data_IF_382801802957
#
_entry.id   IF_382801802957
#
_cell.length_a   1.000
_cell.length_b   1.000
_cell.length_c   1.000
_cell.angle_alpha   90.00
_cell.angle_beta   90.00
_cell.angle_gamma   90.00
#
_symmetry.space_group_name_H-M   'P 1'
#
loop_
_entity.id
_entity.type
_entity.pdbx_description
1 polymer ?
#
# COMPACT_ATOMS: atom_id res chain seq x y z
N UNK A 1 40.78 40.00 -5.37
CA UNK A 1 39.32 39.66 -4.66
C UNK A 1 38.97 38.60 -5.46
N UNK A 2 38.75 37.33 -4.60
CA UNK A 2 38.74 35.85 -4.99
C UNK A 2 36.71 35.63 -4.55
N UNK A 3 35.95 35.40 -5.49
CA UNK A 3 34.58 34.92 -5.55
C UNK A 3 34.54 33.34 -4.90
N UNK A 4 34.16 33.88 -3.76
CA UNK A 4 33.95 32.09 -2.91
C UNK A 4 32.32 31.75 -3.66
N UNK A 5 32.26 31.07 -4.69
CA UNK A 5 30.54 30.40 -4.91
C UNK A 5 30.30 29.31 -3.94
N UNK A 6 29.62 29.63 -2.79
CA UNK A 6 29.34 28.65 -2.18
C UNK A 6 27.70 28.29 -2.22
N UNK A 7 28.29 26.53 -2.80
CA UNK A 7 27.16 25.56 -3.35
C UNK A 7 26.42 25.36 -2.21
N UNK A 8 24.95 26.01 -1.77
CA UNK A 8 24.00 25.36 -0.34
C UNK A 8 22.98 23.95 -1.53
N UNK A 9 23.72 22.76 -0.87
CA UNK A 9 22.86 21.97 -0.64
C UNK A 9 21.83 21.84 0.20
N UNK A 10 20.58 21.77 0.36
CA UNK A 10 19.27 21.94 0.96
C UNK A 10 19.21 19.66 0.88
N UNK A 11 19.88 19.47 2.01
CA UNK A 11 19.84 18.35 2.16
C UNK A 11 18.39 18.31 3.11
N UNK A 12 17.63 18.09 2.64
CA UNK A 12 15.94 17.66 3.58
C UNK A 12 16.54 16.16 4.36
N UNK A 13 17.34 16.08 5.50
CA UNK A 13 17.52 14.95 6.12
C UNK A 13 16.20 14.42 6.64
N UNK A 14 15.01 14.10 6.10
CA UNK A 14 13.75 13.63 6.68
C UNK A 14 14.09 11.93 7.32
N UNK A 15 14.37 11.97 8.73
CA UNK A 15 13.67 10.57 9.06
C UNK A 15 12.35 10.02 8.79
N UNK A 16 11.92 10.08 8.17
CA UNK A 16 10.60 9.54 7.77
C UNK A 16 11.11 7.96 8.41
N UNK A 17 10.90 7.93 9.39
CA UNK A 17 10.31 6.42 9.70
C UNK A 17 9.03 6.47 8.68
N UNK A 18 9.00 6.85 7.78
CA UNK A 18 8.33 6.15 6.44
C UNK A 18 7.16 4.97 6.97
N UNK A 19 5.85 5.31 7.26
CA UNK A 19 4.90 4.12 6.78
C UNK A 19 4.78 3.68 5.89
N UNK A 20 5.68 2.43 5.46
CA UNK A 20 6.30 1.59 4.38
C UNK A 20 5.00 1.11 4.20
N UNK A 21 4.14 1.21 4.53
CA UNK A 21 2.73 0.49 3.83
C UNK A 21 2.24 0.63 2.78
N UNK A 22 3.11 -0.22 2.27
CA UNK A 22 2.29 -0.84 0.72
C UNK A 22 1.14 -1.80 0.67
N UNK A 23 0.13 -1.10 -0.02
CA UNK A 23 -1.17 -1.10 -0.38
C UNK A 23 -2.21 -1.20 -1.77
N UNK A 24 -2.52 -2.35 -2.06
CA UNK A 24 -3.60 -2.44 -3.41
C UNK A 24 -4.44 -2.78 -3.07
N UNK A 25 -5.76 -2.33 -4.27
CA UNK A 25 -7.05 -2.35 -3.47
C UNK A 25 -7.89 -3.23 -4.79
N UNK A 26 -8.15 -4.79 -4.53
CA UNK A 26 -8.78 -5.25 -5.43
C UNK A 26 -10.17 -5.12 -4.75
N UNK A 27 -11.25 -4.87 -6.16
CA UNK A 27 -12.95 -4.91 -6.29
C UNK A 27 -13.26 -6.06 -6.63
N UNK A 28 -13.69 -6.76 -5.92
CA UNK A 28 -14.56 -7.86 -6.08
C UNK A 28 -16.64 -8.33 -5.82
N UNK A 29 -16.82 -8.42 -6.80
CA UNK A 29 -18.06 -8.43 -7.27
C UNK A 29 -18.74 -9.46 -8.02
N UNK A 30 -19.89 -9.52 -7.40
CA UNK A 30 -20.85 -10.62 -7.62
C UNK A 30 -21.64 -10.06 -8.39
N UNK A 31 -22.28 -10.29 -9.98
CA UNK A 31 -22.97 -9.35 -10.61
C UNK A 31 -24.25 -10.56 -10.92
N UNK A 32 -25.62 -10.41 -10.08
CA UNK A 32 -26.72 -11.22 -10.29
C UNK A 32 -27.69 -10.21 -11.54
N UNK A 33 -28.60 -10.98 -11.96
CA UNK A 33 -29.44 -10.23 -12.77
C UNK A 33 -30.10 -9.29 -11.96
N UNK A 34 -30.15 -9.23 -10.25
CA UNK A 34 -31.15 -8.89 -9.74
C UNK A 34 -30.59 -7.63 -8.79
N UNK A 35 -28.92 -8.28 -8.65
CA UNK A 35 -28.38 -7.02 -7.95
C UNK A 35 -26.86 -6.92 -8.29
N UNK A 36 -25.87 -6.27 -8.52
CA UNK A 36 -24.38 -6.26 -8.31
C UNK A 36 -24.09 -6.09 -6.89
N UNK A 37 -23.34 -7.11 -5.98
CA UNK A 37 -22.66 -7.06 -4.44
C UNK A 37 -21.02 -6.39 -4.83
N UNK A 38 -20.67 -5.80 -3.91
CA UNK A 38 -19.08 -5.47 -4.17
C UNK A 38 -18.66 -5.76 -2.65
N UNK A 39 -17.13 -6.05 -2.92
CA UNK A 39 -16.39 -5.86 -1.75
C UNK A 39 -15.32 -5.57 -1.97
N UNK A 40 -14.37 -4.60 -1.24
CA UNK A 40 -12.76 -4.26 -1.34
C UNK A 40 -12.33 -5.09 -0.90
N UNK A 41 -11.07 -5.86 -1.56
CA UNK A 41 -10.10 -6.60 -0.57
C UNK A 41 -8.72 -5.73 -0.98
N UNK A 42 -8.06 -5.50 0.46
CA UNK A 42 -6.72 -4.96 0.01
C UNK A 42 -5.92 -6.32 0.69
N UNK A 43 -4.78 -6.12 -0.37
CA UNK A 43 -3.52 -6.30 -0.59
C UNK A 43 -2.78 -5.40 0.31
N UNK A 44 -2.03 -5.99 0.85
CA UNK A 44 -0.84 -5.45 1.15
C UNK A 44 0.54 -5.78 2.05
N UNK A 45 1.92 -5.17 1.84
CA UNK A 45 2.74 -4.95 3.28
C UNK A 45 3.39 -4.36 3.74
N UNK A 46 3.77 -4.14 5.21
CA UNK A 46 4.08 -3.27 5.95
C UNK A 46 5.70 -3.84 6.77
N UNK A 47 6.60 -3.22 7.57
CA UNK A 47 7.51 -3.96 8.37
C UNK A 47 6.50 -4.34 9.54
N UNK A 48 5.88 -4.10 10.40
CA UNK A 48 4.87 -4.76 11.11
C UNK A 48 3.90 -6.18 10.56
N UNK A 49 4.00 -5.86 9.33
CA UNK A 49 2.49 -7.35 9.07
C UNK A 49 3.38 -8.70 9.33
N UNK A 50 2.32 -9.61 9.12
CA UNK A 50 2.27 -10.99 9.85
C UNK A 50 1.89 -12.39 9.36
N UNK A 51 2.34 -13.28 9.09
CA UNK A 51 1.51 -14.11 8.64
C UNK A 51 0.05 -14.68 9.36
N UNK A 52 0.06 -13.87 10.62
CA UNK A 52 -1.03 -14.37 11.65
C UNK A 52 -2.14 -13.12 11.75
N UNK A 53 -2.73 -12.46 12.45
CA UNK A 53 -3.89 -11.42 12.72
C UNK A 53 -2.89 -10.02 13.46
N UNK A 54 -3.31 -9.17 11.88
CA UNK A 54 -2.20 -7.95 12.32
C UNK A 54 -3.18 -6.39 12.87
N UNK A 55 -4.07 -6.51 13.50
CA UNK A 55 -4.95 -5.76 14.35
C UNK A 55 -4.10 -3.98 14.15
N UNK A 56 -2.88 -3.84 14.19
CA UNK A 56 -2.18 -2.36 14.09
C UNK A 56 -2.43 -2.02 12.33
N UNK A 57 -2.68 -3.15 11.22
CA UNK A 57 -3.36 -2.99 10.25
C UNK A 57 -4.64 -2.51 9.85
N UNK A 58 -5.64 -2.75 10.59
CA UNK A 58 -6.53 -2.94 10.75
C UNK A 58 -7.61 -4.57 10.46
N UNK A 59 -6.55 -5.64 10.32
CA UNK A 59 -7.11 -6.81 10.32
C UNK A 59 -7.78 -6.61 11.25
N UNK A 60 -8.81 -8.15 11.04
CA UNK A 60 -10.03 -8.33 11.89
C UNK A 60 -10.79 -10.08 12.08
N UNK A 61 -10.30 -10.43 13.16
CA UNK A 61 -10.43 -11.86 13.08
C UNK A 61 -12.24 -11.62 12.82
N UNK A 62 -12.65 -12.37 12.28
CA UNK A 62 -13.91 -13.51 11.93
C UNK A 62 -14.36 -14.44 12.40
N UNK A 63 -15.95 -14.29 12.73
CA UNK A 63 -15.96 -15.56 13.41
C UNK A 63 -15.86 -17.07 12.03
N UNK A 64 -16.05 -17.54 12.14
CA UNK A 64 -15.86 -19.14 11.78
C UNK A 64 -17.36 -18.93 10.86
N UNK A 65 -16.97 -19.08 9.46
CA UNK A 65 -17.83 -19.00 8.66
C UNK A 65 -18.66 -20.66 8.61
N UNK A 66 -19.95 -20.82 8.45
CA UNK A 66 -20.66 -21.06 7.29
C UNK A 66 -21.62 -19.95 7.84
N UNK A 67 -21.51 -18.68 6.32
CA UNK A 67 -22.43 -18.33 6.10
C UNK A 67 -23.81 -18.71 5.33
N UNK A 68 -25.01 -18.42 6.00
CA UNK A 68 -25.88 -18.58 5.54
C UNK A 68 -25.91 -18.80 4.32
N UNK A 69 -26.12 -19.98 3.07
CA UNK A 69 -26.23 -19.91 1.77
C UNK A 69 -26.70 -18.70 1.24
N UNK A 70 -25.67 -18.28 0.07
CA UNK A 70 -25.91 -17.34 -1.02
C UNK A 70 -25.52 -16.05 -0.19
N UNK A 71 -24.57 -15.60 0.84
CA UNK A 71 -24.41 -14.59 1.30
C UNK A 71 -23.06 -14.15 0.55
N UNK A 72 -23.07 -13.33 -0.08
CA UNK A 72 -21.88 -12.50 -0.91
C UNK A 72 -20.80 -12.15 0.27
N UNK A 73 -19.70 -12.83 -0.08
CA UNK A 73 -18.40 -12.14 1.08
C UNK A 73 -17.28 -12.53 0.83
N UNK A 74 -16.20 -11.53 1.30
CA UNK A 74 -14.81 -11.49 0.70
C UNK A 74 -13.99 -11.91 1.92
N UNK A 75 -13.18 -12.38 2.58
CA UNK A 75 -12.11 -12.74 3.31
C UNK A 75 -10.67 -13.57 3.13
N UNK A 76 -9.95 -13.40 3.89
CA UNK A 76 -8.44 -13.99 3.62
C UNK A 76 -8.43 -15.05 4.83
N UNK A 77 -7.54 -16.24 4.51
CA UNK A 77 -7.41 -17.31 5.71
C UNK A 77 -5.96 -16.91 5.98
N UNK A 78 -5.74 -16.88 7.32
CA UNK A 78 -4.13 -16.83 7.77
C UNK A 78 -3.44 -18.37 7.31
N UNK A 79 -2.28 -17.70 6.92
CA UNK A 79 -1.43 -19.24 6.34
C UNK A 79 -0.59 -19.66 7.67
N UNK A 80 -1.62 -19.70 8.71
CA UNK A 80 -0.80 -20.49 10.16
C UNK A 80 -1.52 -21.73 10.52
N UNK A 81 -1.27 -22.73 11.30
CA UNK A 81 -1.72 -23.72 11.62
C UNK A 81 -2.83 -23.96 11.96
N UNK A 82 -3.23 -23.03 12.70
CA UNK A 82 -4.90 -22.67 12.79
C UNK A 82 -5.86 -21.98 11.95
N UNK A 83 -7.09 -22.55 11.70
CA UNK A 83 -7.73 -21.84 10.37
C UNK A 83 -8.59 -20.43 10.75
N UNK A 84 -7.52 -19.09 10.94
CA UNK A 84 -8.15 -17.96 11.59
C UNK A 84 -8.11 -17.39 10.39
N UNK A 85 -9.66 -16.98 10.63
CA UNK A 85 -10.86 -15.97 9.51
C UNK A 85 -10.71 -14.61 9.42
N UNK A 86 -10.15 -13.93 8.31
CA UNK A 86 -10.23 -12.86 8.68
C UNK A 86 -10.65 -11.33 8.11
N UNK A 87 -10.76 -10.07 7.81
CA UNK A 87 -11.33 -9.64 7.46
C UNK A 87 -10.50 -9.11 5.48
N UNK A 88 -11.57 -8.53 4.72
CA UNK A 88 -11.14 -8.68 3.05
C UNK A 88 -9.54 -7.90 3.39
N UNK A 89 -8.52 -7.90 4.17
CA UNK A 89 -7.35 -7.23 4.45
C UNK A 89 -6.77 -7.51 4.66
N UNK A 90 -5.19 -8.35 3.85
CA UNK A 90 -4.28 -9.30 3.97
C UNK A 90 -3.07 -8.68 3.80
N UNK A 91 -2.24 -8.21 5.13
CA UNK A 91 -1.22 -7.81 4.83
C UNK A 91 -0.07 -8.66 5.26
N UNK A 92 1.57 -8.46 4.78
CA UNK A 92 2.47 -9.47 5.34
C UNK A 92 3.75 -8.38 5.56
N UNK A 93 4.98 -9.23 6.21
CA UNK A 93 6.16 -9.06 6.35
C UNK A 93 6.75 -7.96 5.16
N UNK A 94 7.33 -6.59 5.16
CA UNK A 94 7.67 -5.80 3.86
C UNK A 94 8.87 -5.62 4.82
N UNK A 95 10.42 -6.08 3.86
CA UNK A 95 12.00 -5.55 4.57
C UNK A 95 12.41 -4.74 3.80
N UNK A 96 12.25 -3.70 4.23
CA UNK A 96 13.18 -2.39 3.15
C UNK A 96 14.28 -2.61 2.89
N UNK A 97 14.78 -2.16 1.31
CA UNK A 97 16.11 -2.69 1.22
C UNK A 97 16.19 -4.24 0.58
N UNK A 98 14.76 -5.12 1.13
CA UNK A 98 14.97 -6.05 0.32
C UNK A 98 13.96 -6.65 -0.82
N UNK A 99 14.34 -6.66 -1.82
CA UNK A 99 12.92 -7.46 -2.49
C UNK A 99 12.63 -8.79 -1.77
N UNK A 100 11.05 -9.03 -1.71
CA UNK A 100 10.29 -10.06 -1.00
C UNK A 100 9.21 -10.36 -1.55
N UNK A 101 8.45 -11.46 -1.56
CA UNK A 101 7.39 -12.26 -1.70
C UNK A 101 6.61 -12.50 -1.27
N UNK A 102 5.36 -12.27 -1.46
CA UNK A 102 4.28 -12.59 -0.53
C UNK A 102 2.87 -13.34 -1.14
N UNK A 103 2.24 -14.35 -0.21
CA UNK A 103 1.42 -14.76 -0.97
C UNK A 103 -0.03 -14.46 -0.16
N UNK A 104 -0.93 -13.66 -1.04
CA UNK A 104 -2.02 -13.07 -0.10
C UNK A 104 -3.22 -14.59 -0.45
N UNK A 105 -4.09 -14.73 0.50
CA UNK A 105 -5.28 -15.89 0.46
C UNK A 105 -6.43 -14.91 0.11
N UNK A 106 -7.34 -15.59 -0.96
CA UNK A 106 -8.24 -14.20 -1.48
C UNK A 106 -9.47 -15.47 -1.59
N UNK A 107 -10.57 -15.35 -0.25
CA UNK A 107 -11.54 -16.32 -0.14
C UNK A 107 -13.02 -15.52 -0.85
N UNK A 108 -13.73 -16.20 -1.64
CA UNK A 108 -15.03 -15.65 -1.86
C UNK A 108 -16.21 -16.56 -1.57
N UNK A 109 -17.28 -16.01 -1.00
CA UNK A 109 -18.43 -17.02 -0.77
C UNK A 109 -19.31 -16.45 -2.02
N UNK A 110 -19.81 -17.07 -3.29
CA UNK A 110 -20.36 -16.68 -4.17
C UNK A 110 -21.74 -17.92 -4.77
N UNK A 111 -22.68 -17.30 -5.06
CA UNK A 111 -23.63 -18.35 -5.71
C UNK A 111 -23.86 -17.95 -7.01
N UNK A 112 -23.86 -18.27 -8.20
CA UNK A 112 -24.91 -17.69 -9.36
C UNK A 112 -24.36 -16.59 -10.21
N UNK A 113 -24.78 -16.07 -11.11
CA UNK A 113 -24.39 -14.51 -11.55
C UNK A 113 -23.06 -15.05 -12.01
N UNK A 114 -21.90 -13.30 -12.40
CA UNK A 114 -20.64 -13.62 -12.76
C UNK A 114 -19.72 -13.07 -11.20
N UNK A 115 -18.88 -13.39 -10.98
CA UNK A 115 -17.49 -12.61 -9.93
C UNK A 115 -16.60 -12.21 -11.10
N UNK A 116 -16.39 -10.98 -10.55
CA UNK A 116 -15.58 -9.94 -10.98
C UNK A 116 -14.87 -9.76 -10.31
N UNK A 117 -13.28 -9.77 -10.62
CA UNK A 117 -12.37 -9.36 -9.62
C UNK A 117 -11.61 -8.12 -10.77
N UNK A 118 -11.48 -7.24 -10.30
CA UNK A 118 -11.33 -6.05 -11.16
C UNK A 118 -9.98 -5.00 -9.95
N UNK A 119 -9.44 -3.99 -10.64
CA UNK A 119 -8.72 -3.53 -10.19
C UNK A 119 -8.39 -1.76 -10.81
N UNK A 120 -7.80 -1.08 -10.24
CA UNK A 120 -7.95 0.29 -10.40
C UNK A 120 -6.17 1.20 -10.28
N UNK A 121 -5.87 1.79 -11.46
CA UNK A 121 -4.49 2.26 -11.00
C UNK A 121 -3.65 1.46 -11.39
N UNK A 122 -2.34 2.42 -11.49
CA UNK A 122 -0.38 1.73 -11.93
C UNK A 122 -0.20 0.95 -9.91
N UNK A 123 -0.03 -0.34 -10.48
CA UNK A 123 0.77 -0.47 -9.34
C UNK A 123 1.63 0.50 -8.62
N UNK A 124 1.87 0.32 -7.41
CA UNK A 124 2.58 1.08 -6.60
C UNK A 124 3.78 1.36 -7.21
N UNK A 125 4.93 1.94 -6.84
CA UNK A 125 6.92 1.85 -7.04
C UNK A 125 7.38 0.68 -6.07
N UNK A 126 6.71 0.09 -5.07
CA UNK A 126 6.86 -1.32 -4.29
C UNK A 126 6.49 -2.26 -4.75
N UNK A 127 5.12 -2.15 -5.22
CA UNK A 127 5.23 -3.69 -6.12
C UNK A 127 5.43 -3.52 -7.59
N UNK A 128 6.27 -4.69 -7.75
CA UNK A 128 6.90 -5.15 -9.07
C UNK A 128 6.23 -5.60 -10.13
N UNK A 129 5.72 -6.45 -9.43
CA UNK A 129 4.54 -7.45 -10.37
C UNK A 129 3.58 -8.16 -9.19
N UNK A 130 2.19 -7.82 -9.93
CA UNK A 130 1.19 -8.64 -9.49
C UNK A 130 0.60 -10.04 -10.04
N UNK A 131 0.08 -11.13 -9.34
CA UNK A 131 -0.68 -11.96 -10.41
C UNK A 131 -2.25 -12.45 -9.46
N UNK A 132 -3.08 -12.49 -9.85
CA UNK A 132 -4.11 -13.45 -9.70
C UNK A 132 -4.29 -14.66 -9.72
N UNK A 133 -4.22 -15.67 -9.06
CA UNK A 133 -4.20 -17.35 -9.38
C UNK A 133 -5.80 -17.94 -9.16
N UNK A 134 -5.91 -19.26 -9.36
CA UNK A 134 -6.73 -19.71 -8.49
C UNK A 134 -5.90 -20.67 -7.60
N UNK A 135 -6.31 -20.71 -6.35
CA UNK A 135 -5.79 -21.64 -5.07
C UNK A 135 -6.02 -22.92 -5.32
N UNK A 136 -5.99 -23.69 -6.20
CA UNK A 136 -6.37 -24.97 -6.23
C UNK A 136 -5.58 -25.48 -7.17
N UNK A 137 -4.48 -24.90 -7.94
CA UNK A 137 -2.78 -25.43 -8.81
C UNK A 137 -2.01 -24.46 -8.52
N UNK A 138 -0.86 -24.79 -9.01
CA UNK A 138 0.52 -24.17 -8.94
C UNK A 138 1.29 -23.57 -9.59
N UNK A 139 1.32 -22.58 -9.37
CA UNK A 139 2.17 -21.14 -10.61
C UNK A 139 3.66 -21.56 -10.66
N UNK A 140 3.63 -21.58 -11.95
CA UNK A 140 3.19 -21.28 -13.19
C UNK A 140 2.27 -21.58 -13.77
N UNK A 141 1.46 -22.86 -13.53
CA UNK A 141 0.82 -23.79 -14.06
C UNK A 141 -0.44 -23.76 -13.90
N UNK A 142 -1.29 -22.27 -13.54
CA UNK A 142 -2.32 -22.59 -13.14
C UNK A 142 -3.48 -22.38 -13.89
N UNK A 143 -4.45 -22.89 -13.66
CA UNK A 143 -6.00 -23.02 -14.42
C UNK A 143 -6.24 -21.39 -14.94
N UNK A 144 -6.22 -20.35 -13.40
CA UNK A 144 -6.54 -18.84 -13.81
C UNK A 144 -5.37 -18.70 -13.55
N UNK A 145 -4.60 -17.58 -14.25
CA UNK A 145 -3.66 -16.52 -14.09
C UNK A 145 -3.48 -15.44 -14.80
N UNK A 146 -4.20 -14.51 -14.26
CA UNK A 146 -3.79 -12.84 -14.26
C UNK A 146 -3.32 -12.12 -13.98
N UNK A 147 -2.53 -11.72 -14.87
CA UNK A 147 -1.71 -10.59 -14.06
C UNK A 147 -2.35 -9.00 -14.15
N UNK A 148 -1.75 -8.23 -13.40
CA UNK A 148 -2.09 -6.94 -12.65
C UNK A 148 -1.41 -6.29 -13.20
N UNK A 149 -2.45 -5.70 -14.16
CA UNK A 149 -1.73 -4.17 -15.30
C UNK A 149 -3.15 -3.30 -15.42
N UNK A 150 -2.63 -2.28 -15.72
CA UNK A 150 -3.78 -1.06 -15.55
C UNK A 150 -5.13 -1.79 -16.31
N UNK A 151 -6.10 -1.50 -16.06
CA UNK A 151 -7.23 -1.99 -17.27
C UNK A 151 -8.27 -3.56 -17.27
N UNK A 152 -7.02 -4.63 -17.00
CA UNK A 152 -7.41 -5.34 -16.78
C UNK A 152 -8.19 -6.09 -15.70
N UNK A 153 -8.71 -7.34 -15.68
CA UNK A 153 -10.02 -7.78 -14.70
C UNK A 153 -9.97 -9.17 -15.01
N UNK A 154 -10.12 -9.85 -13.88
CA UNK A 154 -10.54 -11.36 -14.02
C UNK A 154 -12.22 -11.33 -14.13
N UNK A 155 -12.68 -12.59 -14.73
CA UNK A 155 -14.23 -12.49 -15.03
C UNK A 155 -14.22 -14.24 -15.06
N UNK A 156 -15.37 -14.66 -13.62
CA UNK A 156 -15.64 -16.16 -14.22
C UNK A 156 -17.28 -16.28 -13.78
N UNK A 157 -17.79 -16.99 -14.26
CA UNK A 157 -19.36 -17.86 -14.72
C UNK A 157 -19.42 -19.55 -13.64
N UNK A 158 -18.36 -19.67 -13.58
CA UNK A 158 -17.69 -20.62 -12.38
C UNK A 158 -17.46 -20.63 -11.10
N UNK A 159 -18.71 -20.92 -10.30
CA UNK A 159 -18.87 -21.23 -8.97
C UNK A 159 -18.01 -21.66 -7.80
N UNK A 160 -17.11 -22.78 -8.68
CA UNK A 160 -16.38 -23.53 -7.96
C UNK A 160 -14.96 -23.02 -8.00
N UNK A 161 -14.76 -21.34 -8.55
CA UNK A 161 -13.83 -20.70 -8.15
C UNK A 161 -14.13 -19.95 -7.31
N UNK A 162 -13.86 -19.88 -5.80
CA UNK A 162 -14.12 -19.62 -4.53
C UNK A 162 -12.85 -19.35 -4.01
N UNK A 163 -11.69 -19.49 -4.64
CA UNK A 163 -10.53 -19.42 -3.76
C UNK A 163 -9.35 -19.10 -4.56
N UNK A 164 -8.64 -17.59 -4.51
CA UNK A 164 -7.39 -16.98 -5.58
C UNK A 164 -6.51 -17.13 -4.39
N UNK A 165 -5.35 -16.84 -4.91
CA UNK A 165 -4.10 -16.45 -4.49
C UNK A 165 -3.90 -14.95 -4.89
N UNK A 166 -3.05 -13.79 -3.96
CA UNK A 166 -2.53 -12.69 -4.61
C UNK A 166 -1.00 -12.65 -4.47
N UNK A 167 -0.66 -13.03 -5.51
CA UNK A 167 0.70 -13.09 -5.46
C UNK A 167 1.36 -12.08 -5.95
N UNK A 168 2.46 -11.34 -4.92
CA UNK A 168 2.55 -10.00 -4.95
C UNK A 168 4.28 -10.10 -4.97
N UNK A 169 5.01 -9.41 -6.02
CA UNK A 169 6.63 -9.37 -5.41
C UNK A 169 6.55 -8.12 -5.25
N UNK A 170 7.50 -7.64 -4.23
CA UNK A 170 7.20 -6.28 -3.97
C UNK A 170 8.86 -6.10 -4.07
N UNK A 171 9.10 -4.75 -4.47
CA UNK A 171 10.24 -4.14 -4.72
C UNK A 171 10.87 -3.33 -3.24
N UNK A 172 11.17 -4.12 -2.49
CA UNK A 172 11.85 -2.73 -1.08
C UNK A 172 13.26 -2.63 -1.14
N UNK A 173 13.24 -1.96 -2.42
CA UNK A 173 14.81 -0.90 -2.86
C UNK A 173 14.26 0.18 -3.33
N UNK A 174 13.09 0.20 -3.99
CA UNK A 174 12.38 1.98 -4.08
C UNK A 174 12.18 2.38 -2.73
N UNK A 175 12.83 3.14 -2.42
CA UNK A 175 12.58 4.55 -1.32
C UNK A 175 11.67 5.57 -2.02
N UNK A 176 10.27 5.08 -1.83
CA UNK A 176 9.13 6.05 -2.33
C UNK A 176 9.22 7.26 -1.00
N UNK A 177 9.11 8.22 -1.49
CA UNK A 177 9.33 9.94 -0.37
C UNK A 177 7.51 9.74 -1.01
N UNK A 178 6.67 9.20 -0.60
CA UNK A 178 5.27 9.91 -0.68
C UNK A 178 5.43 10.95 -0.40
N UNK A 179 6.42 12.16 -1.35
CA UNK A 179 5.74 14.06 -0.98
C UNK A 179 4.02 14.16 -1.56
N UNK A 180 3.28 12.96 -0.92
CA UNK A 180 1.68 13.68 -1.27
C UNK A 180 1.13 13.79 0.25
N UNK A 181 1.46 14.05 1.10
CA UNK A 181 0.87 15.16 2.34
C UNK A 181 1.03 16.27 1.84
N UNK A 182 -0.76 16.75 1.02
CA UNK A 182 -1.35 18.20 0.61
C UNK A 182 -0.86 19.01 1.61
N UNK A 183 -0.52 18.72 3.29
CA UNK A 183 0.01 19.61 4.03
C UNK A 183 0.59 20.39 4.34
N UNK A 184 2.37 19.57 2.98
CA UNK A 184 3.74 19.63 2.98
C UNK A 184 3.78 20.69 1.52
N UNK A 185 2.89 20.38 0.84
CA UNK A 185 2.21 21.21 -0.58
C UNK A 185 2.58 22.88 -0.05
N UNK A 186 1.74 23.47 0.68
CA UNK A 186 1.58 24.63 1.06
C UNK A 186 3.40 25.29 1.74
N UNK A 187 4.25 24.35 1.46
CA UNK A 187 5.50 24.97 2.45
C UNK A 187 6.14 25.06 1.35
N UNK A 188 6.51 26.65 0.89
CA UNK A 188 7.21 27.20 -0.18
C UNK A 188 8.25 27.91 0.45
N UNK A 189 9.71 27.75 -0.12
CA UNK A 189 11.19 28.59 -0.23
C UNK A 189 11.68 28.69 -0.99
N UNK A 190 12.12 30.13 -0.62
CA UNK A 190 12.62 31.12 -2.07
C UNK A 190 13.90 32.11 -1.61
N UNK A 191 14.99 32.74 -2.38
CA UNK A 191 15.06 31.79 -3.34
C UNK A 191 15.53 30.69 -3.81
N UNK A 192 15.52 29.76 -4.59
CA UNK A 192 16.15 28.47 -4.93
C UNK A 192 17.04 28.19 -5.80
N UNK A 193 18.80 28.81 -5.50
CA UNK A 193 19.32 28.55 -4.61
C UNK A 193 19.55 29.93 -3.80
N UNK A 194 19.39 29.45 -2.54
CA UNK A 194 18.95 30.51 -1.24
C UNK A 194 20.68 31.59 -1.22
N UNK A 195 20.62 32.79 -1.13
CA UNK A 195 21.49 33.68 -0.93
C UNK A 195 21.58 33.99 0.36
N UNK A 196 21.84 35.26 0.75
CA UNK A 196 21.74 35.60 1.84
C UNK A 196 20.88 35.67 2.81
N UNK A 197 19.44 35.52 2.51
CA UNK A 197 18.38 35.83 2.67
C UNK A 197 17.19 34.28 2.00
N UNK A 198 16.87 33.50 2.96
CA UNK A 198 15.83 32.65 2.97
C UNK A 198 14.29 32.88 3.33
N UNK A 199 13.53 33.14 2.40
CA UNK A 199 11.98 33.14 2.45
C UNK A 199 11.38 32.23 2.39
N UNK A 200 10.70 31.88 3.84
CA UNK A 200 9.37 30.30 4.11
C UNK A 200 8.06 31.07 4.16
N UNK A 201 7.19 30.43 3.29
CA UNK A 201 6.16 30.44 3.08
C UNK A 201 5.10 28.72 3.77
N UNK A 202 3.90 29.17 4.42
CA UNK A 202 2.81 28.39 4.98
C UNK A 202 2.88 27.46 5.58
N UNK A 203 3.81 28.38 6.55
CA UNK A 203 4.28 27.70 8.36
C UNK A 203 2.96 27.43 9.07
N UNK A 204 1.57 27.49 8.68
CA UNK A 204 0.58 27.22 9.76
C UNK A 204 0.40 26.12 10.22
N UNK A 205 1.26 25.12 9.81
CA UNK A 205 1.31 23.82 10.30
C UNK A 205 2.50 23.31 11.05
N UNK A 206 3.60 24.65 10.71
CA UNK A 206 5.10 23.76 10.92
C UNK A 206 4.83 24.09 12.59
N UNK A 207 5.24 22.91 13.39
CA UNK A 207 5.74 23.09 14.93
C UNK A 207 6.93 23.54 15.17
N UNK A 208 7.85 23.46 14.10
CA UNK A 208 9.53 23.36 14.24
C UNK A 208 10.13 23.19 12.79
N UNK A 209 11.23 24.64 12.18
CA UNK A 209 11.88 24.45 11.65
C UNK A 209 13.62 24.30 11.61
N UNK A 210 14.10 23.68 11.03
CA UNK A 210 15.94 23.73 11.75
C UNK A 210 16.41 24.18 10.27
N UNK A 211 17.36 25.20 10.29
CA UNK A 211 18.28 25.13 8.91
C UNK A 211 20.07 24.45 9.58
N UNK A 212 20.45 23.81 9.02
CA UNK A 212 21.81 22.69 9.33
C UNK A 212 22.53 23.55 8.53
N UNK A 213 24.00 23.16 9.01
CA UNK A 213 24.79 23.66 7.80
C UNK A 213 25.27 22.07 7.46
N UNK A 214 26.28 22.41 6.12
CA UNK A 214 26.81 21.20 5.41
C UNK A 214 27.49 19.82 6.45
N UNK A 215 28.15 20.43 7.74
CA UNK A 215 28.35 19.34 8.46
C UNK A 215 27.00 18.42 9.52
N UNK A 216 26.05 19.19 9.11
CA UNK A 216 24.67 18.58 10.21
C UNK A 216 24.52 19.40 11.67
N UNK A 217 25.05 20.25 11.95
CA UNK A 217 25.30 21.08 12.97
C UNK A 217 23.85 22.09 12.67
N UNK A 218 22.76 22.39 13.84
CA UNK A 218 21.44 23.33 13.61
C UNK A 218 22.24 24.32 13.78
N UNK A 219 22.21 25.54 12.48
CA UNK A 219 23.13 26.79 12.59
C UNK A 219 21.45 27.84 13.40
N UNK A 220 19.88 27.32 12.81
CA UNK A 220 18.87 28.27 13.68
C UNK A 220 17.81 27.12 13.52
N UNK A 221 17.14 27.70 14.64
CA UNK A 221 15.69 26.86 14.93
C UNK A 221 14.72 27.69 15.20
N UNK A 222 13.75 27.38 14.51
CA UNK A 222 12.65 28.78 14.70
C UNK A 222 11.08 27.66 15.60
N UNK A 223 10.32 27.97 16.27
CA UNK A 223 8.86 27.02 16.52
C UNK A 223 8.04 28.08 15.61
N UNK A 224 7.22 27.02 15.00
CA UNK A 224 6.13 27.64 14.03
C UNK A 224 5.17 28.43 14.97
N UNK A 225 4.84 28.99 16.00
CA UNK A 225 4.10 29.55 16.97
C UNK A 225 4.19 31.51 16.75
N UNK A 226 4.74 32.06 16.03
CA UNK A 226 5.04 33.50 16.30
C UNK A 226 5.31 33.93 14.53
N UNK A 227 3.99 34.43 13.79
CA UNK A 227 4.33 34.72 12.39
C UNK A 227 3.14 35.06 11.63
#
# INVERSE_FOLDING_TARGET
MRLTLILLGCFIGVTTASAQLVQYRLTVKNITPIATKTFTFTVGADPQGTDGLDTVLDEIEIPDIPLPGDIFYVWTVAPTSDAIWLSPRDFRTFTPGSPSYADHDLRVNWTGGRLEISWSGALPPQIDSMYITDGYSDFPNNIVKTKVEPGAKFETSNPALDRFRVLVWYNGTTSAVVEDDPALSALHFYPNPVGETLHLAGLERVNEIQILDITGRVVKTWAGSEG
#
